data_IF_290393919912
#
_entry.id   IF_290393919912
#
_cell.length_a   1.000
_cell.length_b   1.000
_cell.length_c   1.000
_cell.angle_alpha   90.00
_cell.angle_beta   90.00
_cell.angle_gamma   90.00
#
_symmetry.space_group_name_H-M   'P 1'
#
loop_
_entity.id
_entity.type
_entity.pdbx_description
1 polymer ?
#
# COMPACT_ATOMS: atom_id res chain seq x y z
N UNK A 1 17.23 -1.20 20.60
CA UNK A 1 17.00 -1.72 19.50
C UNK A 1 15.59 -1.36 18.63
N UNK A 2 14.55 -1.30 19.73
CA UNK A 2 13.23 -1.36 18.72
C UNK A 2 12.61 0.11 18.39
N UNK A 3 13.25 1.43 19.11
CA UNK A 3 12.67 2.66 18.47
C UNK A 3 13.79 2.83 17.17
N UNK A 4 14.59 2.24 17.22
CA UNK A 4 15.52 2.74 15.77
C UNK A 4 15.05 2.30 14.72
N UNK A 5 14.48 0.51 15.20
CA UNK A 5 13.48 -0.25 13.92
C UNK A 5 12.54 0.21 13.54
N UNK A 6 11.48 0.68 14.34
CA UNK A 6 10.34 1.93 14.33
C UNK A 6 10.61 3.36 13.53
N UNK A 7 11.59 3.75 14.02
CA UNK A 7 11.89 5.13 13.36
C UNK A 7 12.22 4.96 11.55
N UNK A 8 13.45 3.94 11.46
CA UNK A 8 14.06 3.20 10.03
C UNK A 8 12.88 2.91 9.26
N UNK A 9 11.82 2.12 10.01
CA UNK A 9 10.45 2.04 9.22
C UNK A 9 9.30 3.33 9.02
N UNK A 10 9.23 3.87 9.72
CA UNK A 10 8.51 5.25 9.54
C UNK A 10 8.98 6.20 8.33
N UNK A 11 10.66 6.44 8.44
CA UNK A 11 11.39 7.10 7.20
C UNK A 11 11.10 6.68 6.10
N UNK A 12 11.09 4.98 6.00
CA UNK A 12 11.25 4.27 4.87
C UNK A 12 9.60 4.53 3.79
N UNK A 13 8.48 4.45 4.74
CA UNK A 13 6.52 4.86 4.39
C UNK A 13 7.35 6.38 4.03
N UNK A 14 7.60 7.02 4.66
CA UNK A 14 7.31 8.51 4.30
C UNK A 14 8.08 8.51 2.99
N UNK A 15 9.32 8.07 2.83
CA UNK A 15 9.74 8.71 2.01
C UNK A 15 9.56 7.88 0.53
N UNK A 16 8.45 6.49 0.23
CA UNK A 16 8.04 5.92 -0.54
C UNK A 16 6.22 6.75 -0.83
N UNK A 17 5.75 7.60 0.31
CA UNK A 17 4.82 8.12 0.15
C UNK A 17 5.06 9.67 -0.26
N UNK A 18 6.47 9.95 -0.16
CA UNK A 18 7.03 11.00 -0.73
C UNK A 18 7.32 10.88 -2.28
N UNK A 19 7.95 9.48 -2.83
CA UNK A 19 8.00 9.19 -4.24
C UNK A 19 6.94 9.10 -4.95
N UNK A 20 5.93 8.68 -4.03
CA UNK A 20 4.63 8.30 -4.73
C UNK A 20 3.75 9.38 -5.04
N UNK A 21 4.14 10.53 -4.23
CA UNK A 21 3.09 11.08 -4.47
C UNK A 21 3.46 12.34 -5.71
N UNK A 22 4.75 12.00 -5.62
CA UNK A 22 5.85 13.23 -6.80
C UNK A 22 5.75 12.36 -8.30
N UNK A 23 6.15 11.13 -8.22
CA UNK A 23 6.06 10.31 -9.55
C UNK A 23 5.27 9.41 -9.39
N UNK A 24 4.03 8.74 -8.84
CA UNK A 24 3.52 7.79 -8.67
C UNK A 24 3.99 6.36 -8.88
N UNK A 25 5.06 6.36 -8.71
CA UNK A 25 6.10 5.31 -8.69
C UNK A 25 6.71 5.36 -7.53
N UNK A 26 6.95 4.10 -6.36
CA UNK A 26 8.05 3.89 -5.38
C UNK A 26 9.60 3.27 -6.37
N UNK A 27 10.72 3.81 -6.08
CA UNK A 27 11.83 3.12 -6.60
C UNK A 27 12.01 2.33 -5.67
N UNK A 28 12.56 0.95 -6.84
CA UNK A 28 13.14 -0.60 -5.65
C UNK A 28 13.80 -0.17 -5.09
N UNK A 29 14.78 0.96 -5.64
CA UNK A 29 16.10 0.78 -4.83
C UNK A 29 16.06 1.19 -3.38
N UNK A 30 14.90 2.18 -2.77
CA UNK A 30 14.10 2.17 -1.54
C UNK A 30 13.37 0.81 -1.09
N UNK A 31 12.52 0.01 -1.57
CA UNK A 31 12.03 -1.60 -1.78
C UNK A 31 13.31 -1.77 -1.13
N UNK A 32 14.64 -2.32 -1.89
CA UNK A 32 15.52 -3.14 -1.91
C UNK A 32 16.13 -2.83 -0.58
N UNK A 33 16.39 -1.74 -0.13
CA UNK A 33 16.75 -1.10 0.86
C UNK A 33 16.10 -1.44 2.70
N UNK A 34 14.65 -1.23 2.34
CA UNK A 34 13.70 -1.71 3.16
C UNK A 34 13.47 -3.28 3.91
N UNK A 35 13.59 -4.09 2.69
CA UNK A 35 14.37 -5.53 2.61
C UNK A 35 15.42 -5.75 3.95
N UNK A 36 16.78 -5.14 3.43
CA UNK A 36 17.56 -5.21 3.79
C UNK A 36 17.55 -4.57 5.31
N UNK A 37 17.13 -4.02 5.62
CA UNK A 37 17.47 -3.33 7.24
C UNK A 37 16.43 -4.15 7.75
N UNK A 38 14.79 -4.49 7.01
CA UNK A 38 13.93 -5.34 8.11
C UNK A 38 14.72 -6.53 8.35
N UNK A 39 15.68 -7.58 7.23
CA UNK A 39 16.71 -8.68 7.65
C UNK A 39 17.27 -8.26 8.70
N UNK A 40 18.15 -7.45 8.68
CA UNK A 40 19.16 -6.95 9.34
C UNK A 40 19.04 -6.99 10.96
N UNK A 41 17.67 -5.94 11.39
CA UNK A 41 17.01 -5.17 12.07
C UNK A 41 16.30 -7.25 12.97
N UNK A 42 15.59 -7.76 12.00
CA UNK A 42 15.29 -9.00 12.65
C UNK A 42 16.57 -10.10 13.11
N UNK A 43 17.95 -10.59 12.44
CA UNK A 43 18.76 -10.93 12.54
C UNK A 43 19.07 -10.50 13.75
N UNK A 44 19.60 -9.09 13.50
CA UNK A 44 20.25 -8.43 14.89
C UNK A 44 19.14 -8.93 16.87
N UNK A 45 18.01 -9.31 16.14
CA UNK A 45 17.25 -9.28 17.44
C UNK A 45 16.83 -10.42 17.55
N UNK A 46 16.94 -11.42 16.80
CA UNK A 46 16.32 -12.85 16.89
C UNK A 46 17.17 -14.40 16.54
N UNK A 47 18.41 -13.32 15.85
CA UNK A 47 19.20 -14.70 14.90
C UNK A 47 18.89 -15.42 13.80
N UNK A 48 19.04 -16.66 13.54
CA UNK A 48 18.47 -17.10 12.31
C UNK A 48 16.70 -17.44 12.30
N UNK A 49 16.22 -17.18 13.30
CA UNK A 49 15.06 -17.23 13.60
C UNK A 49 14.42 -16.06 13.10
N UNK A 50 15.01 -14.85 12.91
CA UNK A 50 14.35 -13.69 12.10
C UNK A 50 14.52 -14.08 11.13
N UNK A 51 15.32 -14.61 10.72
CA UNK A 51 15.03 -14.96 9.15
C UNK A 51 13.42 -15.31 8.52
N UNK A 52 13.52 -16.24 9.18
CA UNK A 52 12.02 -17.03 9.00
C UNK A 52 10.74 -15.73 9.06
N UNK A 53 10.95 -15.32 10.17
CA UNK A 53 10.35 -14.00 10.68
C UNK A 53 10.11 -13.66 9.07
N UNK A 54 11.02 -12.87 9.28
CA UNK A 54 11.34 -11.54 7.96
C UNK A 54 10.25 -12.45 6.43
N UNK A 55 11.13 -13.48 6.39
CA UNK A 55 10.93 -14.41 4.95
C UNK A 55 9.37 -14.39 4.97
N UNK A 56 8.31 -14.80 6.06
CA UNK A 56 6.94 -15.12 6.64
C UNK A 56 5.97 -14.03 6.22
N UNK A 57 6.53 -12.63 7.04
CA UNK A 57 6.22 -11.02 7.00
C UNK A 57 6.52 -10.50 5.80
N UNK A 58 6.97 -10.98 4.84
CA UNK A 58 7.50 -10.31 3.79
C UNK A 58 5.80 -10.67 2.52
N UNK A 59 6.01 -12.35 2.28
CA UNK A 59 5.15 -13.15 1.68
C UNK A 59 4.01 -13.01 2.08
N UNK A 60 3.57 -12.57 3.37
CA UNK A 60 2.04 -12.36 3.43
C UNK A 60 1.11 -11.72 2.89
N UNK A 61 1.74 -10.45 2.80
CA UNK A 61 0.94 -9.05 1.82
C UNK A 61 0.82 -9.71 0.43
N UNK A 62 2.03 -10.74 -0.14
CA UNK A 62 1.83 -10.98 -0.96
C UNK A 62 0.59 -11.79 -1.70
N UNK A 63 0.57 -12.78 -0.71
CA UNK A 63 -0.46 -13.74 -0.73
C UNK A 63 -2.11 -13.46 -0.36
N UNK A 64 -1.92 -12.65 0.57
CA UNK A 64 -3.29 -11.83 0.83
C UNK A 64 -3.72 -11.15 -0.18
N UNK A 65 -3.10 -9.82 -0.54
CA UNK A 65 -3.36 -9.23 -1.94
C UNK A 65 -3.24 -9.49 -3.07
N UNK A 66 -2.49 -10.79 -3.10
CA UNK A 66 -2.30 -11.20 -4.67
C UNK A 66 -3.49 -11.23 -6.26
N UNK A 67 -4.83 -11.96 -5.42
CA UNK A 67 -6.03 -11.34 -5.82
C UNK A 67 -6.24 -10.38 -6.52
N UNK A 68 -6.46 -9.24 -5.73
CA UNK A 68 -6.79 -7.92 -5.72
C UNK A 68 -5.33 -6.99 -6.69
N UNK A 69 -4.55 -7.47 -6.68
CA UNK A 69 -3.58 -7.57 -7.80
C UNK A 69 -3.57 -7.95 -9.44
N UNK A 70 -4.30 -9.30 -9.23
CA UNK A 70 -4.37 -9.37 -10.37
C UNK A 70 -6.27 -8.99 -11.03
N UNK A 71 -6.29 -8.24 -10.11
CA UNK A 71 -7.49 -7.44 -10.97
C UNK A 71 -6.75 -5.94 -10.84
N UNK A 72 -5.77 -5.68 -10.82
CA UNK A 72 -5.16 -4.64 -11.07
C UNK A 72 -6.01 -3.52 -10.41
N UNK A 73 -6.68 -4.26 -8.86
CA UNK A 73 -7.84 -2.85 -8.03
C UNK A 73 -6.37 -2.06 -7.06
N UNK A 74 -4.90 -2.86 -6.96
CA UNK A 74 -3.87 -2.69 -5.94
C UNK A 74 -2.72 -2.13 -6.87
N UNK A 75 -2.06 -1.29 -6.69
CA UNK A 75 -0.63 -1.23 -7.12
C UNK A 75 0.56 -1.87 -6.59
N UNK A 76 1.49 -2.36 -7.73
CA UNK A 76 2.42 -2.83 -7.62
C UNK A 76 3.61 -2.26 -6.39
N UNK A 77 3.39 -0.83 -6.80
CA UNK A 77 4.04 -0.25 -5.11
C UNK A 77 3.43 -0.64 -4.02
N UNK A 78 2.30 -0.25 -3.62
CA UNK A 78 1.60 -0.52 -2.45
C UNK A 78 1.42 -1.82 -1.75
N UNK A 79 1.47 -2.88 -2.39
CA UNK A 79 1.97 -4.71 -1.94
C UNK A 79 3.78 -4.52 -1.75
N UNK A 80 4.38 -3.76 -2.73
CA UNK A 80 5.67 -4.04 -2.21
C UNK A 80 6.18 -3.33 -0.56
N UNK A 81 5.38 -2.37 -0.35
CA UNK A 81 5.45 -1.44 0.95
C UNK A 81 4.49 -2.21 2.07
N UNK A 82 3.66 -2.93 1.43
CA UNK A 82 2.92 -4.02 3.05
C UNK A 82 4.12 -4.93 3.03
N UNK A 83 4.77 -5.24 2.41
CA UNK A 83 5.83 -6.48 2.45
C UNK A 83 7.12 -6.12 3.16
N UNK A 84 7.23 -4.68 2.88
CA UNK A 84 8.43 -4.11 3.60
C UNK A 84 8.18 -4.26 5.24
N UNK A 85 6.60 -3.56 5.38
CA UNK A 85 5.71 -3.70 6.91
C UNK A 85 6.07 -4.78 7.01
N UNK A 86 5.68 -5.80 6.89
CA UNK A 86 5.60 -7.34 7.08
C UNK A 86 7.09 -7.43 7.35
N UNK A 87 7.56 -7.64 6.90
CA UNK A 87 9.53 -7.78 6.80
C UNK A 87 9.82 -7.13 8.55
N UNK A 88 9.99 -6.07 8.54
CA UNK A 88 9.71 -5.69 9.61
C UNK A 88 9.33 -6.11 11.51
N UNK A 89 7.90 -6.32 11.50
CA UNK A 89 6.83 -6.65 12.31
C UNK A 89 6.45 -8.12 11.96
N UNK A 90 6.63 -8.61 11.33
CA UNK A 90 6.11 -9.99 11.23
C UNK A 90 4.17 -9.64 10.53
N UNK A 91 4.04 -11.14 10.56
CA UNK A 91 2.80 -11.51 9.53
C UNK A 91 1.49 -10.90 10.36
N UNK A 92 1.44 -10.68 12.07
CA UNK A 92 0.23 -10.52 12.97
C UNK A 92 0.17 -8.59 12.04
N UNK A 93 1.35 -8.03 12.67
CA UNK A 93 1.40 -6.67 12.31
C UNK A 93 0.91 -6.03 10.94
N UNK A 94 0.89 -6.80 10.10
CA UNK A 94 0.94 -6.20 8.38
C UNK A 94 -0.58 -7.26 8.12
N UNK A 95 -0.95 -7.95 8.92
CA UNK A 95 -2.62 -8.57 8.18
C UNK A 95 -3.70 -7.02 9.21
N UNK A 96 -3.11 -6.32 10.37
CA UNK A 96 -3.62 -5.44 11.16
C UNK A 96 -3.25 -4.33 10.23
N UNK A 97 -2.33 -3.92 9.65
CA UNK A 97 -1.87 -3.26 8.84
C UNK A 97 -2.57 -2.60 7.93
N UNK A 98 -2.82 -3.47 7.17
CA UNK A 98 -3.41 -3.54 5.63
C UNK A 98 -5.22 -3.46 5.87
N UNK A 99 -5.83 -4.28 6.72
CA UNK A 99 -6.86 -4.04 7.64
C UNK A 99 -7.52 -2.39 7.24
N UNK A 100 -6.56 -1.81 8.42
CA UNK A 100 -6.83 -0.74 8.65
C UNK A 100 -6.46 0.12 7.48
N UNK A 101 -5.64 -0.06 7.19
CA UNK A 101 -5.56 0.77 5.49
C UNK A 101 -6.51 0.59 4.40
N UNK A 102 -7.50 -0.42 4.39
CA UNK A 102 -8.00 -0.56 3.35
C UNK A 102 -9.39 0.52 3.90
N UNK A 103 -9.65 0.47 5.49
CA UNK A 103 -10.92 0.97 6.16
C UNK A 103 -10.20 2.37 5.92
N UNK A 104 -9.23 3.00 6.21
CA UNK A 104 -9.14 4.73 5.82
C UNK A 104 -9.12 4.81 4.74
N UNK A 105 -8.28 4.05 3.41
CA UNK A 105 -8.63 4.34 2.23
C UNK A 105 -10.06 4.46 1.74
N UNK A 106 -10.96 3.27 2.72
CA UNK A 106 -12.66 3.73 2.14
C UNK A 106 -12.77 4.54 2.57
N UNK A 107 -13.15 5.26 3.57
CA UNK A 107 -13.48 6.63 3.98
C UNK A 107 -12.76 7.36 3.49
N UNK A 108 -11.51 7.62 3.26
CA UNK A 108 -10.90 8.92 1.96
C UNK A 108 -11.72 8.81 0.52
N UNK A 109 -11.59 7.66 0.30
CA UNK A 109 -12.75 7.53 -0.78
C UNK A 109 -14.17 7.94 -1.00
N UNK A 110 -14.93 7.83 0.10
CA UNK A 110 -16.10 8.14 0.71
C UNK A 110 -16.46 9.41 0.63
N UNK A 111 -15.27 10.20 1.59
CA UNK A 111 -15.21 11.74 1.85
C UNK A 111 -15.42 12.58 0.45
N UNK A 112 -14.35 11.82 -0.34
CA UNK A 112 -14.20 12.70 -1.83
C UNK A 112 -15.52 12.70 -2.59
N UNK A 113 -15.71 11.32 -2.89
CA UNK A 113 -17.60 11.11 -3.39
C UNK A 113 -17.94 11.84 -2.72
N UNK A 114 -18.53 11.87 -1.36
CA UNK A 114 -19.66 13.18 -0.54
C UNK A 114 -19.15 14.33 -1.32
N UNK A 115 -18.32 14.93 -1.83
CA UNK A 115 -17.90 16.57 -1.50
C UNK A 115 -17.74 16.86 -3.34
N UNK A 116 -18.21 15.81 -4.01
CA UNK A 116 -18.40 16.20 -5.30
C UNK A 116 -19.34 16.00 -5.97
N UNK A 117 -20.34 15.92 -5.65
CA UNK A 117 -22.06 15.58 -5.18
C UNK A 117 -22.35 14.86 -6.33
N UNK A 118 -21.88 13.90 -6.85
CA UNK A 118 -21.90 13.46 -8.12
C UNK A 118 -22.08 11.60 -8.30
N UNK A 119 -22.12 11.52 -6.99
CA UNK A 119 -22.04 9.92 -6.40
C UNK A 119 -22.36 9.05 -7.36
N UNK A 120 -23.54 8.91 -7.96
CA UNK A 120 -23.95 8.01 -8.81
C UNK A 120 -23.17 7.34 -9.85
N UNK A 121 -23.09 8.91 -11.13
CA UNK A 121 -22.38 8.65 -11.91
C UNK A 121 -20.62 8.13 -12.35
N UNK A 122 -20.22 8.76 -10.61
CA UNK A 122 -18.62 7.85 -10.94
C UNK A 122 -18.78 6.43 -10.49
N UNK A 123 -19.52 6.25 -9.53
CA UNK A 123 -19.69 4.54 -8.63
C UNK A 123 -20.09 3.61 -10.01
N UNK A 124 -21.44 4.14 -10.67
CA UNK A 124 -21.59 3.09 -11.74
C UNK A 124 -20.74 3.01 -13.13
N UNK A 125 -19.40 4.29 -13.35
CA UNK A 125 -18.72 4.20 -14.50
C UNK A 125 -17.55 3.57 -13.46
N UNK A 126 -17.14 3.20 -12.50
CA UNK A 126 -15.81 2.85 -11.91
C UNK A 126 -16.36 1.04 -11.93
N UNK A 127 -17.81 0.90 -11.44
CA UNK A 127 -18.75 -0.64 -11.71
C UNK A 127 -18.81 -0.93 -13.01
N UNK A 128 -18.68 -0.36 -14.01
CA UNK A 128 -18.86 -0.48 -15.43
C UNK A 128 -17.71 -0.66 -16.05
N UNK A 129 -16.76 -0.18 -15.81
CA UNK A 129 -14.88 -0.47 -16.28
C UNK A 129 -14.81 -1.55 -15.50
N UNK A 130 -15.14 -1.82 -14.26
CA UNK A 130 -14.82 -3.38 -13.65
C UNK A 130 -15.32 -4.52 -14.16
N UNK A 131 -16.63 -4.12 -14.87
CA UNK A 131 -17.15 -5.35 -15.41
C UNK A 131 -16.85 -5.24 -16.57
N UNK A 132 -16.33 -4.29 -17.54
CA UNK A 132 -15.70 -4.31 -18.66
C UNK A 132 -14.23 -4.67 -19.13
N UNK A 133 -13.45 -4.71 -17.81
CA UNK A 133 -12.49 -4.57 -17.82
C UNK A 133 -12.47 -6.34 -17.52
N UNK A 134 -13.35 -6.90 -17.06
CA UNK A 134 -13.47 -8.36 -16.24
C UNK A 134 -14.32 -9.04 -17.92
N UNK A 135 -14.35 -8.53 -19.08
CA UNK A 135 -15.40 -8.77 -20.15
C UNK A 135 -14.65 -9.37 -21.49
N UNK A 136 -13.97 -7.75 -21.31
CA UNK A 136 -13.51 -7.53 -22.87
C UNK A 136 -11.72 -7.43 -23.34
N UNK A 137 -10.72 -7.71 -21.93
CA UNK A 137 -9.34 -7.55 -21.99
C UNK A 137 -8.63 -6.42 -23.20
N UNK A 138 -9.53 -5.50 -23.07
CA UNK A 138 -8.96 -4.43 -23.92
C UNK A 138 -8.91 -2.99 -22.98
N UNK A 139 -7.72 -2.66 -23.11
CA UNK A 139 -7.49 -1.32 -22.26
C UNK A 139 -7.94 -0.11 -22.89
N UNK A 140 -9.38 0.66 -22.54
CA UNK A 140 -9.25 1.86 -22.86
C UNK A 140 -8.49 2.95 -21.70
N UNK A 141 -8.20 3.74 -21.93
CA UNK A 141 -7.29 4.71 -21.49
C UNK A 141 -8.37 5.46 -20.28
N UNK A 142 -8.14 5.07 -18.50
CA UNK A 142 -9.11 5.30 -17.64
C UNK A 142 -9.00 7.14 -17.34
N UNK A 143 -7.80 7.32 -17.79
CA UNK A 143 -7.81 8.96 -17.40
C UNK A 143 -6.99 9.94 -18.46
N UNK A 144 -7.90 10.88 -18.60
CA UNK A 144 -7.09 12.00 -19.82
C UNK A 144 -6.21 13.02 -19.05
N UNK A 145 -5.38 13.01 -18.56
CA UNK A 145 -4.99 14.09 -17.74
C UNK A 145 -4.62 15.58 -18.36
N UNK A 146 -4.97 15.85 -19.40
CA UNK A 146 -5.51 16.76 -19.84
C UNK A 146 -6.71 18.22 -19.41
N UNK A 147 -7.57 17.44 -18.92
CA UNK A 147 -8.79 17.76 -18.59
C UNK A 147 -9.01 18.10 -16.89
N UNK A 148 -9.17 17.02 -16.27
CA UNK A 148 -9.89 16.94 -14.96
C UNK A 148 -8.50 17.17 -14.33
N UNK A 149 -7.20 17.78 -14.16
CA UNK A 149 -6.29 18.11 -13.00
C UNK A 149 -5.52 17.12 -12.44
N UNK A 150 -4.72 16.27 -11.95
CA UNK A 150 -3.98 15.94 -11.10
C UNK A 150 -4.00 16.12 -9.71
N UNK A 151 -4.68 16.90 -9.31
CA UNK A 151 -5.47 17.51 -7.58
C UNK A 151 -6.01 16.36 -6.82
N UNK A 152 -6.77 15.88 -6.96
CA UNK A 152 -7.14 14.80 -6.49
C UNK A 152 -7.04 13.32 -6.51
N UNK A 153 -6.17 12.65 -6.89
CA UNK A 153 -5.36 11.46 -6.83
C UNK A 153 -5.14 11.36 -5.26
N UNK A 154 -5.91 10.88 -3.97
CA UNK A 154 -4.74 10.76 -3.04
C UNK A 154 -4.10 9.20 -2.91
N UNK A 155 -3.10 8.92 -3.35
CA UNK A 155 -2.04 8.03 -3.32
C UNK A 155 -2.46 7.22 -2.37
N UNK A 156 -3.11 5.43 -2.81
CA UNK A 156 -2.84 4.53 -1.20
C UNK A 156 -1.79 4.63 -0.63
N UNK A 157 -0.89 4.44 -0.42
CA UNK A 157 0.41 5.03 0.38
C UNK A 157 0.31 5.88 1.55
N UNK A 158 -0.56 7.16 1.47
CA UNK A 158 -1.18 7.49 2.78
C UNK A 158 -1.98 6.48 3.78
N UNK A 159 -2.68 5.78 2.95
CA UNK A 159 -3.77 5.14 4.10
C UNK A 159 -2.98 3.97 4.74
N UNK A 160 -2.13 3.41 4.02
CA UNK A 160 -0.82 2.36 4.37
C UNK A 160 -0.42 3.36 5.88
N UNK A 161 -0.23 4.20 5.15
CA UNK A 161 0.87 5.27 6.56
C UNK A 161 0.05 5.12 7.69
N UNK A 162 -1.29 5.71 7.72
CA UNK A 162 -1.90 5.69 8.19
C UNK A 162 -2.45 4.27 9.12
N UNK A 163 -2.55 3.60 8.18
CA UNK A 163 -2.73 2.40 9.18
C UNK A 163 -1.50 1.92 9.77
N UNK A 164 -0.39 1.91 9.12
CA UNK A 164 1.07 1.54 9.71
C UNK A 164 0.77 2.28 11.44
N UNK A 165 0.72 3.62 11.14
CA UNK A 165 0.60 4.63 12.41
C UNK A 165 -0.35 4.11 13.59
N UNK A 166 -1.74 3.84 13.52
CA UNK A 166 -2.90 3.21 13.91
C UNK A 166 -2.28 1.87 14.72
N UNK A 167 -1.93 0.83 13.97
CA UNK A 167 -1.54 -0.51 14.21
C UNK A 167 -0.20 -0.55 15.71
N UNK A 168 0.79 0.85 15.31
CA UNK A 168 1.76 1.44 16.36
C UNK A 168 1.07 1.59 17.82
N UNK A 169 -0.22 2.43 17.42
CA UNK A 169 -0.26 3.26 19.00
C UNK A 169 -1.20 2.02 20.03
N UNK A 170 -2.04 0.93 18.80
CA UNK A 170 -3.12 -0.07 19.60
C UNK A 170 -2.48 -1.53 19.55
#
# INVERSE_FOLDING_TARGET
MHILKEGTLFILIFLAALEDLRTYKVNNNLIALGFLLGLFFNISSMGAYGVVLWFLGGITPIILLFLLYLFRMIGASDLKVFSIVGCFYGISFVIQSIIISFIIGAVISFLVLIQNRNIYSRFFYLFSYLVDSIKNQKICPYYISSIDGTKNVIPFIVAIMGGVIYTFAF
#
